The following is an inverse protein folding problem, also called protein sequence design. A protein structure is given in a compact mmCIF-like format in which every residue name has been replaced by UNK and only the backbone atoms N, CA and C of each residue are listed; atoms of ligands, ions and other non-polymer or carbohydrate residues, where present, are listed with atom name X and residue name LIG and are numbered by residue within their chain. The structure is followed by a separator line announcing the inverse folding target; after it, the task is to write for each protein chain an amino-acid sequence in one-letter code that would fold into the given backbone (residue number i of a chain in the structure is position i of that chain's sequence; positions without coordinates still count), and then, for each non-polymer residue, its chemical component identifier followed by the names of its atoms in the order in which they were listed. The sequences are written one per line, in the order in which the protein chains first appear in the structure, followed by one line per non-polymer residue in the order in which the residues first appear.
data_IF_266203107427
#
_entry.id   IF_266203107427
#
_cell.length_a   1.000
_cell.length_b   1.000
_cell.length_c   1.000
_cell.angle_alpha   90.00
_cell.angle_beta   90.00
_cell.angle_gamma   90.00
#
_symmetry.space_group_name_H-M   'P 1'
#
loop_
_entity.id
_entity.type
_entity.pdbx_description
1 polymer ?
#
# COMPACT_ATOMS: atom_id res chain seq x y z
N UNK A 1 -21.75 25.98 -25.73
CA UNK A 1 -21.78 24.40 -26.40
C UNK A 1 -20.69 23.94 -27.28
N UNK A 2 -19.41 25.02 -27.37
CA UNK A 2 -17.77 24.57 -27.34
C UNK A 2 -17.24 24.65 -26.46
N UNK A 3 -17.42 25.88 -25.33
CA UNK A 3 -16.38 25.74 -24.24
C UNK A 3 -17.28 24.72 -23.39
N UNK A 4 -18.40 24.33 -23.10
CA UNK A 4 -18.97 23.29 -21.83
C UNK A 4 -18.17 21.77 -22.59
N UNK A 5 -18.60 22.05 -23.96
CA UNK A 5 -18.29 20.38 -24.48
C UNK A 5 -16.12 20.13 -24.38
N UNK A 6 -16.02 20.79 -24.15
CA UNK A 6 -14.21 21.15 -23.67
C UNK A 6 -13.90 21.20 -22.35
N UNK A 7 -15.19 21.61 -21.38
CA UNK A 7 -14.88 21.50 -20.17
C UNK A 7 -15.26 19.49 -19.40
N UNK A 8 -16.25 19.04 -20.03
CA UNK A 8 -16.39 18.38 -20.15
C UNK A 8 -15.25 17.01 -20.37
N UNK A 9 -14.86 17.14 -21.78
CA UNK A 9 -13.45 16.52 -22.02
C UNK A 9 -12.51 16.68 -21.63
N UNK A 10 -12.17 17.70 -20.87
CA UNK A 10 -11.28 18.12 -19.93
C UNK A 10 -11.08 17.29 -18.30
N UNK A 11 -12.92 17.41 -17.96
CA UNK A 11 -13.11 16.78 -16.53
C UNK A 11 -12.98 15.39 -16.92
N UNK A 12 -13.30 14.89 -18.01
CA UNK A 12 -13.78 13.08 -18.15
C UNK A 12 -12.55 12.40 -18.05
N UNK A 13 -11.35 13.50 -18.68
CA UNK A 13 -9.84 12.92 -19.09
C UNK A 13 -8.81 13.20 -17.45
N UNK A 14 -9.39 13.98 -16.57
CA UNK A 14 -9.25 14.01 -15.58
C UNK A 14 -9.15 13.02 -15.00
N UNK A 15 -10.71 12.64 -14.69
CA UNK A 15 -10.96 11.31 -13.81
C UNK A 15 -10.49 10.36 -14.40
N UNK A 16 -10.35 9.91 -15.07
CA UNK A 16 -9.62 8.49 -16.47
C UNK A 16 -8.02 8.71 -15.85
N UNK A 17 -7.43 9.66 -15.68
CA UNK A 17 -5.95 9.58 -14.69
C UNK A 17 -6.03 9.39 -13.81
N UNK A 18 -7.06 10.20 -12.63
CA UNK A 18 -6.93 9.51 -11.51
C UNK A 18 -6.92 8.00 -11.16
N UNK A 19 -8.21 7.98 -11.94
CA UNK A 19 -8.75 6.22 -12.01
C UNK A 19 -7.31 5.29 -11.93
N UNK A 20 -6.55 5.77 -13.50
CA UNK A 20 -5.46 4.88 -13.48
C UNK A 20 -4.29 4.80 -12.65
N UNK A 21 -3.80 6.42 -12.10
CA UNK A 21 -3.41 6.25 -10.93
C UNK A 21 -3.87 5.69 -9.36
N UNK A 22 -4.83 5.65 -9.59
CA UNK A 22 -5.54 4.60 -8.05
C UNK A 22 -5.37 3.40 -8.58
N UNK A 23 -5.40 2.66 -10.13
CA UNK A 23 -5.36 1.50 -9.96
C UNK A 23 -3.94 1.06 -10.07
N UNK A 24 -2.89 2.03 -10.17
CA UNK A 24 -1.37 1.73 -10.25
C UNK A 24 -1.23 1.82 -8.88
N UNK A 25 -2.04 2.39 -7.71
CA UNK A 25 -1.51 2.22 -6.27
C UNK A 25 -1.81 0.91 -5.68
N UNK A 26 -2.99 0.53 -6.15
CA UNK A 26 -3.44 -0.56 -5.57
C UNK A 26 -2.59 -1.83 -6.06
N UNK A 27 -1.85 -1.61 -7.33
CA UNK A 27 -1.09 -2.46 -7.93
C UNK A 27 -0.05 -2.92 -6.82
N UNK A 28 0.55 -1.98 -6.54
CA UNK A 28 2.00 -0.88 -6.20
C UNK A 28 1.65 -2.06 -4.19
N UNK A 29 0.50 -1.29 -3.71
CA UNK A 29 0.09 -2.05 -2.53
C UNK A 29 0.07 -3.60 -2.43
N UNK A 30 -0.84 -4.19 -3.51
CA UNK A 30 -0.61 -5.75 -3.48
C UNK A 30 1.08 -6.39 -3.69
N UNK A 31 1.70 -5.97 -4.57
CA UNK A 31 3.01 -6.12 -4.92
C UNK A 31 3.78 -6.08 -3.30
N UNK A 32 3.10 -4.96 -2.67
CA UNK A 32 3.99 -4.41 -1.16
C UNK A 32 3.59 -6.41 -0.46
N UNK A 33 2.38 -6.37 -0.33
CA UNK A 33 2.01 -7.52 0.63
C UNK A 33 2.78 -8.58 -0.04
N UNK A 34 2.94 -9.09 -1.07
CA UNK A 34 3.61 -10.36 -1.99
C UNK A 34 4.87 -10.41 -1.29
N UNK A 35 5.65 -9.35 -1.13
CA UNK A 35 7.44 -8.54 -0.75
C UNK A 35 7.10 -9.50 0.69
N UNK A 36 6.35 -8.35 1.22
CA UNK A 36 6.03 -8.38 2.91
C UNK A 36 6.23 -9.89 3.44
N UNK A 37 4.90 -10.65 2.28
CA UNK A 37 4.63 -12.32 2.88
C UNK A 37 5.99 -13.07 2.62
N UNK A 38 7.01 -12.67 1.72
CA UNK A 38 8.25 -14.06 1.21
C UNK A 38 9.54 -12.90 2.01
N UNK A 39 9.10 -11.85 2.83
CA UNK A 39 10.23 -11.36 3.36
C UNK A 39 11.04 -12.17 4.42
N UNK A 40 11.81 -12.38 4.98
CA UNK A 40 13.35 -13.28 5.64
C UNK A 40 14.50 -13.42 4.45
N UNK A 41 15.51 -13.62 5.38
CA UNK A 41 16.63 -14.50 4.45
C UNK A 41 16.43 -16.13 4.85
N UNK A 42 16.78 -16.84 4.41
CA UNK A 42 16.77 -18.14 3.55
C UNK A 42 18.19 -18.03 3.05
N UNK A 43 19.16 -19.09 3.68
CA UNK A 43 20.91 -18.96 2.48
C UNK A 43 22.03 -19.46 3.58
N UNK A 44 22.79 -19.71 2.99
CA UNK A 44 24.36 -19.80 3.71
C UNK A 44 24.55 -19.26 5.03
N UNK A 45 24.19 -18.39 4.90
CA UNK A 45 24.68 -17.20 6.18
C UNK A 45 23.31 -18.05 7.26
N UNK A 46 22.48 -18.21 7.20
CA UNK A 46 21.34 -18.69 8.43
C UNK A 46 20.31 -18.70 8.20
N UNK A 47 18.76 -18.51 8.45
CA UNK A 47 17.47 -17.84 8.36
C UNK A 47 17.21 -16.92 9.05
N UNK A 48 16.87 -15.81 8.74
CA UNK A 48 16.64 -14.34 9.32
C UNK A 48 15.09 -14.45 9.57
N UNK A 49 14.01 -14.50 10.11
CA UNK A 49 12.99 -13.76 9.63
C UNK A 49 12.58 -12.81 10.19
N UNK A 50 12.04 -11.59 9.49
CA UNK A 50 10.92 -10.59 9.71
C UNK A 50 10.62 -10.85 11.33
N UNK A 51 11.03 -10.03 12.25
CA UNK A 51 10.27 -9.70 14.05
C UNK A 51 8.96 -9.50 13.24
N UNK A 52 8.30 -10.91 14.27
CA UNK A 52 6.62 -11.19 14.52
C UNK A 52 6.16 -9.83 14.37
N UNK A 53 6.70 -8.92 15.60
CA UNK A 53 5.85 -7.31 15.41
C UNK A 53 5.69 -6.13 14.46
N UNK A 54 7.15 -6.59 13.83
CA UNK A 54 7.29 -5.23 12.39
C UNK A 54 6.24 -5.87 11.25
N UNK A 55 5.87 -7.49 11.05
CA UNK A 55 5.10 -7.99 10.28
C UNK A 55 3.59 -7.81 10.92
N UNK A 56 3.57 -7.71 11.79
CA UNK A 56 1.97 -7.11 12.16
C UNK A 56 1.54 -5.79 12.64
N UNK A 57 3.06 -5.27 12.58
CA UNK A 57 2.55 -3.44 12.41
C UNK A 57 2.13 -3.27 10.75
N UNK A 58 3.03 -3.72 10.05
CA UNK A 58 2.25 -3.48 8.45
C UNK A 58 0.95 -4.10 8.34
N UNK A 59 1.07 -5.35 8.85
CA UNK A 59 -0.40 -5.90 8.55
C UNK A 59 -1.29 -5.29 8.88
N UNK A 60 -1.64 -4.56 9.76
CA UNK A 60 -2.69 -3.60 10.38
C UNK A 60 -3.22 -2.51 9.44
N UNK A 61 -2.30 -2.15 8.90
CA UNK A 61 -2.00 -0.87 7.80
C UNK A 61 -3.09 -1.48 6.43
N UNK A 62 -2.65 -2.92 6.39
CA UNK A 62 -3.29 -3.34 5.25
C UNK A 62 -4.30 -4.33 5.38
N UNK A 63 -5.09 -4.87 6.58
CA UNK A 63 -6.08 -5.45 6.92
C UNK A 63 -7.05 -4.14 6.93
N UNK A 64 -6.59 -2.52 7.49
CA UNK A 64 -7.39 -1.96 7.58
C UNK A 64 -8.48 -0.97 5.97
N UNK A 65 -7.38 -1.36 5.01
CA UNK A 65 -7.63 -1.19 3.62
C UNK A 65 -8.60 -1.88 3.13
N UNK A 66 -8.14 -3.42 3.28
CA UNK A 66 -9.15 -4.47 3.02
C UNK A 66 -10.21 -4.53 3.77
N UNK A 67 -10.86 -4.07 4.82
CA UNK A 67 -12.06 -3.98 5.36
C UNK A 67 -12.81 -2.78 4.94
N UNK A 68 -12.22 -1.83 4.86
CA UNK A 68 -12.85 -1.07 4.00
C UNK A 68 -13.44 -1.18 2.15
N UNK A 69 -12.64 -1.71 2.30
CA UNK A 69 -13.08 -2.13 0.29
C UNK A 69 -14.34 -3.34 0.67
N UNK A 70 -14.11 -4.11 1.92
CA UNK A 70 -14.90 -5.18 2.01
C UNK A 70 -16.23 -4.43 2.41
N UNK A 71 -16.30 -3.39 3.65
CA UNK A 71 -17.45 -2.84 4.00
C UNK A 71 -17.83 -1.92 3.02
N UNK A 72 -17.63 -1.78 2.13
CA UNK A 72 -18.12 -0.58 1.04
C UNK A 72 -17.74 0.95 1.69
N UNK A 73 -16.93 1.15 2.42
CA UNK A 73 -17.14 2.37 3.05
C UNK A 73 -16.60 3.23 2.37
N UNK A 74 -17.51 4.74 2.51
CA UNK A 74 -16.95 5.50 1.25
C UNK A 74 -15.79 6.21 1.95
N UNK A 75 -14.95 6.97 0.95
CA UNK A 75 -13.72 7.76 1.52
C UNK A 75 -14.10 8.53 2.98
N UNK A 76 -15.12 9.37 2.86
CA UNK A 76 -15.90 9.62 4.00
C UNK A 76 -15.86 9.13 5.11
N UNK A 77 -16.64 8.17 5.19
CA UNK A 77 -16.52 7.16 6.70
C UNK A 77 -15.43 6.70 6.84
N UNK A 78 -14.30 6.05 5.97
CA UNK A 78 -13.00 5.76 5.94
C UNK A 78 -12.07 7.14 6.92
N UNK A 79 -12.69 8.09 6.42
CA UNK A 79 -11.66 9.44 6.85
C UNK A 79 -12.06 9.72 8.40
N UNK A 80 -13.69 9.29 8.50
CA UNK A 80 -14.23 9.48 9.88
C UNK A 80 -13.53 8.48 10.96
N UNK A 81 -13.31 7.00 10.51
CA UNK A 81 -12.62 5.93 11.72
C UNK A 81 -10.93 6.02 11.58
N UNK A 82 -10.88 6.51 10.18
CA UNK A 82 -9.26 6.06 10.70
C UNK A 82 -8.32 7.51 10.90
N UNK A 83 -8.74 9.04 10.81
CA UNK A 83 -8.61 9.99 10.39
C UNK A 83 -7.12 10.71 9.38
N UNK A 84 -7.13 9.28 8.16
CA UNK A 84 -6.37 9.45 7.45
C UNK A 84 -6.67 8.70 6.05
N UNK A 85 -6.68 9.55 4.88
CA UNK A 85 -7.24 8.84 3.52
C UNK A 85 -6.76 7.04 3.35
N UNK A 86 -7.59 6.41 2.44
CA UNK A 86 -7.43 5.23 2.25
C UNK A 86 -5.69 5.41 1.18
N UNK A 87 -5.36 6.49 0.58
CA UNK A 87 -4.40 6.39 0.07
C UNK A 87 -3.68 7.17 0.13
N UNK A 88 -3.13 7.30 2.01
CA UNK A 88 -2.76 7.97 2.70
C UNK A 88 -2.13 6.09 3.59
N UNK A 89 -3.32 5.84 3.80
CA UNK A 89 -3.02 4.60 4.25
C UNK A 89 -1.77 3.33 3.29
N UNK A 90 -2.26 2.91 2.43
CA UNK A 90 -1.36 2.59 1.50
C UNK A 90 -0.17 2.62 1.17
N UNK A 91 0.32 4.35 1.36
CA UNK A 91 1.66 4.70 1.29
C UNK A 91 1.94 4.18 2.81
N UNK A 92 1.53 4.17 3.72
CA UNK A 92 2.07 3.97 4.81
C UNK A 92 2.71 2.40 4.52
N UNK A 93 1.56 1.63 4.09
CA UNK A 93 2.16 0.62 4.58
C UNK A 93 3.44 -0.13 3.54
N UNK A 94 3.24 0.71 2.03
CA UNK A 94 4.30 0.49 1.26
C UNK A 94 5.77 0.86 1.43
N UNK A 95 5.62 2.16 2.43
CA UNK A 95 6.84 2.25 3.52
C UNK A 95 7.26 1.67 4.45
N UNK A 96 6.42 0.94 4.85
CA UNK A 96 6.66 0.05 5.90
C UNK A 96 7.63 -1.49 5.69
N UNK A 97 6.72 -2.11 4.51
CA UNK A 97 7.30 -2.87 3.68
C UNK A 97 8.39 -2.83 3.61
N UNK A 98 9.05 -1.82 2.35
CA UNK A 98 10.04 -1.27 2.38
C UNK A 98 11.22 -1.11 3.27
N UNK A 99 10.80 -0.45 4.49
CA UNK A 99 11.86 -0.89 5.18
C UNK A 99 12.10 -1.48 6.07
N UNK A 100 10.85 -2.90 5.98
CA UNK A 100 11.14 -4.27 6.33
C UNK A 100 11.98 -4.93 5.50
N UNK A 101 11.61 -5.05 4.26
CA UNK A 101 12.51 -5.69 3.17
C UNK A 101 13.79 -5.09 3.25
N UNK A 102 14.29 -3.58 3.06
CA UNK A 102 15.76 -3.10 3.67
C UNK A 102 16.32 -4.36 4.50
N UNK A 103 15.63 -4.16 5.80
CA UNK A 103 16.85 -4.31 6.59
C UNK A 103 16.68 -6.06 6.91
N UNK A 104 15.73 -6.81 5.86
CA UNK A 104 15.47 -8.52 6.28
C UNK A 104 14.81 -9.41 5.15
N UNK A 105 15.19 -8.43 4.12
CA UNK A 105 14.33 -9.01 2.94
C UNK A 105 15.73 -9.93 1.94
N UNK A 106 16.80 -9.39 1.51
CA UNK A 106 17.60 -9.67 0.73
C UNK A 106 19.03 -9.97 1.23
N UNK A 107 19.47 -9.65 1.84
CA UNK A 107 20.69 -9.38 3.29
C UNK A 107 20.61 -10.07 4.16
N UNK A 108 21.86 -10.94 4.96
CA UNK A 108 21.55 -11.23 6.12
C UNK A 108 21.67 -9.97 7.26
N UNK A 109 21.17 -9.97 7.98
CA UNK A 109 21.02 -8.39 9.04
C UNK A 109 22.88 -8.28 9.68
N UNK A 110 23.08 -7.00 9.42
CA UNK A 110 24.42 -7.37 9.51
C UNK A 110 24.50 -7.41 11.26
N UNK A 111 25.62 -8.47 11.11
CA UNK A 111 25.93 -9.15 12.41
C UNK A 111 27.10 -7.85 13.10
N UNK A 112 26.99 -6.72 13.72
CA UNK A 112 27.92 -6.64 15.01
C UNK A 112 28.83 -7.79 15.54
#
# INVERSE_FOLDING_TARGET
MIEEKVEEWMNEKAKKKEEAKNKRRDTDFEIAYDRLSRAGYNGKHGNFEVPFELKQNAMKLYEQVKRAEKSEWSEEDWLACSGISKAQTQRNFIRKVNEIITDYGWNPPSTD
#
